data_IF_516809815023
#
_entry.id   IF_516809815023
#
_cell.length_a   1.000
_cell.length_b   1.000
_cell.length_c   1.000
_cell.angle_alpha   90.00
_cell.angle_beta   90.00
_cell.angle_gamma   90.00
#
_symmetry.space_group_name_H-M   'P 1'
#
loop_
_entity.id
_entity.type
_entity.pdbx_description
1 polymer ?
#
# COMPACT_ATOMS: atom_id res chain seq x y z
N UNK A 1 21.83 -20.08 13.40
CA UNK A 1 20.78 -19.08 13.83
C UNK A 1 19.78 -19.06 12.89
N UNK A 2 20.58 -18.62 11.48
CA UNK A 2 19.74 -18.13 10.69
C UNK A 2 19.28 -19.60 9.80
N UNK A 3 19.77 -20.38 9.74
CA UNK A 3 19.31 -21.45 9.14
C UNK A 3 18.51 -22.32 9.77
N UNK A 4 18.17 -22.18 11.67
CA UNK A 4 16.86 -22.68 12.52
C UNK A 4 15.90 -21.88 12.02
N UNK A 5 15.80 -20.37 12.21
CA UNK A 5 14.52 -19.88 11.71
C UNK A 5 14.06 -19.86 10.47
N UNK A 6 14.81 -20.04 9.49
CA UNK A 6 14.48 -20.47 7.91
C UNK A 6 13.54 -21.95 8.27
N UNK A 7 14.02 -22.79 8.30
CA UNK A 7 13.40 -24.05 8.48
C UNK A 7 12.08 -24.02 9.56
N UNK A 8 12.49 -23.06 10.42
CA UNK A 8 10.89 -22.73 11.45
C UNK A 8 9.88 -21.99 10.65
N UNK A 9 10.19 -20.94 9.77
CA UNK A 9 9.49 -20.48 9.18
C UNK A 9 8.62 -21.63 7.81
N UNK A 10 9.79 -22.43 7.12
CA UNK A 10 9.15 -23.69 6.19
C UNK A 10 8.17 -24.28 6.59
N UNK A 11 8.46 -24.50 8.10
CA UNK A 11 7.21 -25.42 8.76
C UNK A 11 6.03 -24.93 8.99
N UNK A 12 6.09 -23.71 9.50
CA UNK A 12 5.00 -22.91 10.03
C UNK A 12 4.30 -22.64 8.56
N UNK A 13 5.30 -21.91 7.41
CA UNK A 13 3.91 -22.06 6.07
C UNK A 13 3.37 -23.73 5.19
N UNK A 14 4.49 -24.75 5.95
CA UNK A 14 3.69 -25.70 5.26
C UNK A 14 2.23 -26.40 6.30
N UNK A 15 2.82 -25.85 7.27
CA UNK A 15 1.17 -26.21 8.49
C UNK A 15 0.02 -25.00 8.24
N UNK A 16 0.20 -23.91 8.00
CA UNK A 16 -0.76 -23.37 7.06
C UNK A 16 -1.48 -23.00 5.78
N UNK A 17 -0.49 -24.35 4.80
CA UNK A 17 -1.21 -24.68 3.69
C UNK A 17 -2.13 -25.75 4.17
N UNK A 18 -1.97 -26.48 4.85
CA UNK A 18 -3.24 -27.96 5.39
C UNK A 18 -4.25 -27.37 6.13
N UNK A 19 -4.08 -26.06 6.65
CA UNK A 19 -5.13 -25.31 7.39
C UNK A 19 -5.59 -24.48 6.56
N UNK A 20 -6.34 -24.28 5.85
CA UNK A 20 -6.57 -22.89 4.96
C UNK A 20 -7.39 -22.33 5.57
N UNK A 21 -7.38 -20.81 6.12
CA UNK A 21 -7.45 -20.18 6.57
C UNK A 21 -8.36 -19.37 5.51
N UNK A 22 -10.09 -19.41 5.57
CA UNK A 22 -10.81 -18.57 5.08
C UNK A 22 -10.44 -16.99 5.31
N UNK A 23 -10.05 -16.49 4.35
CA UNK A 23 -9.59 -14.93 3.91
C UNK A 23 -10.65 -14.27 3.61
N UNK A 24 -11.93 -14.53 3.02
CA UNK A 24 -12.80 -14.04 2.61
C UNK A 24 -13.92 -13.14 3.68
N UNK A 25 -13.78 -14.40 4.48
CA UNK A 25 -14.50 -13.60 6.25
C UNK A 25 -13.90 -12.93 6.79
N UNK A 26 -12.36 -12.68 6.79
CA UNK A 26 -11.95 -12.20 7.81
C UNK A 26 -11.77 -10.36 7.58
N UNK A 27 -11.48 -10.13 6.40
CA UNK A 27 -11.01 -8.72 6.00
C UNK A 27 -11.46 -8.30 4.60
N UNK A 28 -11.62 -6.88 4.99
CA UNK A 28 -12.24 -6.47 4.20
C UNK A 28 -10.89 -6.08 2.54
N UNK A 29 -11.84 -6.15 1.86
CA UNK A 29 -10.63 -6.22 0.25
C UNK A 29 -9.83 -4.96 0.53
N UNK A 30 -10.53 -3.70 0.65
CA UNK A 30 -9.90 -2.35 0.50
C UNK A 30 -9.07 -2.49 1.29
N UNK A 31 -9.21 -3.03 2.67
CA UNK A 31 -7.91 -3.05 3.49
C UNK A 31 -6.86 -4.42 3.29
N UNK A 32 -6.92 -5.15 2.73
CA UNK A 32 -6.08 -6.02 1.71
C UNK A 32 -5.18 -5.46 0.55
N UNK A 33 -5.52 -4.27 -0.04
CA UNK A 33 -4.96 -3.63 -1.13
C UNK A 33 -4.22 -2.44 -0.20
N UNK A 34 -4.83 -2.08 0.53
CA UNK A 34 -4.04 -0.79 1.25
C UNK A 34 -2.49 -1.75 1.73
N UNK A 35 -2.84 -2.78 2.31
CA UNK A 35 -1.83 -3.54 2.69
C UNK A 35 -0.78 -3.81 1.67
N UNK A 36 -1.16 -4.42 0.54
CA UNK A 36 -0.11 -4.66 -0.36
C UNK A 36 0.22 -3.43 -1.34
N UNK A 37 -0.33 -2.38 -1.28
CA UNK A 37 0.23 -1.46 -1.93
C UNK A 37 1.31 -0.28 -1.56
N UNK A 38 1.59 -0.61 0.02
CA UNK A 38 2.64 -0.11 0.92
C UNK A 38 3.77 -0.69 0.63
N UNK A 39 3.11 -2.33 0.79
CA UNK A 39 4.55 -3.13 1.02
C UNK A 39 5.15 -3.33 -0.98
N UNK A 40 4.94 -2.98 -1.54
CA UNK A 40 4.51 -2.70 -3.04
C UNK A 40 5.64 -1.66 -2.98
N UNK A 41 5.02 -0.92 -2.62
CA UNK A 41 6.11 1.04 -2.72
C UNK A 41 7.66 0.63 -2.46
N UNK A 42 7.14 0.36 -0.92
CA UNK A 42 8.54 -0.63 -0.29
C UNK A 42 9.52 -1.63 -0.79
N UNK A 43 9.11 -2.08 -1.32
CA UNK A 43 9.74 -2.70 -2.40
C UNK A 43 10.67 -1.98 -3.61
N UNK A 44 9.71 -1.53 -3.96
CA UNK A 44 10.09 -0.54 -5.27
C UNK A 44 10.83 0.15 -5.00
N UNK A 45 11.02 1.25 -3.77
CA UNK A 45 12.03 1.68 -3.30
C UNK A 45 13.12 1.69 -3.03
N UNK A 46 12.76 0.64 -2.25
CA UNK A 46 14.28 -0.48 -1.94
C UNK A 46 14.85 -0.67 -2.97
N UNK A 47 14.56 -1.31 -3.95
CA UNK A 47 15.32 -1.66 -5.30
C UNK A 47 15.83 -0.37 -6.23
N UNK A 48 15.40 0.82 -5.63
CA UNK A 48 16.01 1.93 -6.29
C UNK A 48 16.91 2.48 -5.63
N UNK A 49 16.80 1.99 -4.28
CA UNK A 49 18.61 2.51 -3.79
C UNK A 49 18.15 3.73 -2.55
N UNK A 50 16.74 3.63 -2.01
CA UNK A 50 16.59 4.56 -1.25
C UNK A 50 16.32 3.51 0.34
N UNK A 51 16.49 4.65 1.24
CA UNK A 51 17.00 3.75 2.76
C UNK A 51 15.27 4.04 2.97
N UNK A 52 14.57 2.68 3.46
CA UNK A 52 12.91 3.01 3.63
C UNK A 52 12.43 2.41 4.99
N UNK A 53 12.45 3.37 5.94
CA UNK A 53 11.19 3.02 7.06
C UNK A 53 9.95 2.91 7.13
N UNK A 54 9.41 2.47 7.82
CA UNK A 54 7.79 1.99 7.53
C UNK A 54 7.08 2.58 8.76
N UNK A 55 6.14 3.58 9.19
CA UNK A 55 5.61 4.12 10.41
C UNK A 55 5.25 3.05 11.53
N UNK A 56 5.71 2.90 12.49
CA UNK A 56 4.42 2.30 13.50
C UNK A 56 3.74 2.65 13.72
N UNK A 57 3.58 3.71 13.88
CA UNK A 57 2.13 4.63 14.81
C UNK A 57 0.98 4.44 13.77
N UNK A 58 -0.69 3.91 13.88
CA UNK A 58 -1.66 4.47 13.02
C UNK A 58 -2.17 5.34 13.25
N UNK A 59 -1.57 6.26 13.92
CA UNK A 59 -2.16 7.51 14.24
C UNK A 59 -1.42 8.83 13.41
N UNK A 60 -0.02 7.96 12.88
CA UNK A 60 1.01 9.02 12.11
C UNK A 60 0.04 9.39 10.37
N UNK A 61 0.59 10.61 10.30
CA UNK A 61 0.18 11.40 9.07
C UNK A 61 1.09 10.90 7.62
N UNK A 62 2.02 10.08 7.73
CA UNK A 62 2.58 9.42 6.67
C UNK A 62 2.57 7.52 7.38
N UNK A 63 3.11 7.09 6.04
CA UNK A 63 3.44 5.46 5.61
C UNK A 63 4.31 5.26 5.99
N UNK A 64 5.85 6.00 5.34
CA UNK A 64 6.95 5.85 5.44
C UNK A 64 7.85 6.97 5.04
N UNK A 65 8.79 6.42 5.32
CA UNK A 65 10.22 7.69 5.14
C UNK A 65 11.04 6.63 4.20
N UNK A 66 11.80 7.79 3.37
CA UNK A 66 12.55 7.16 2.46
C UNK A 66 13.96 8.41 2.67
N UNK A 67 15.11 7.93 2.79
CA UNK A 67 16.17 8.53 2.69
C UNK A 67 17.11 8.12 1.54
N UNK A 68 17.25 9.44 0.94
CA UNK A 68 18.34 9.23 -0.54
C UNK A 68 20.02 9.12 0.17
N UNK A 69 20.57 8.36 -0.84
CA UNK A 69 22.52 8.44 -1.14
C UNK A 69 23.07 9.99 -0.25
N UNK A 70 22.24 10.97 -0.46
CA UNK A 70 22.29 12.23 -0.05
C UNK A 70 22.08 12.65 1.45
N UNK A 71 21.19 11.98 1.50
CA UNK A 71 20.93 11.97 2.72
C UNK A 71 19.65 12.86 3.10
N UNK A 72 19.27 12.76 2.51
CA UNK A 72 17.98 13.57 2.30
C UNK A 72 16.28 12.61 2.65
N UNK A 73 15.62 13.42 3.84
CA UNK A 73 14.43 12.75 3.87
C UNK A 73 13.47 13.02 3.52
N UNK A 74 12.27 12.56 3.10
CA UNK A 74 11.09 12.76 2.61
C UNK A 74 10.00 11.49 3.19
N UNK A 75 8.85 12.10 3.25
CA UNK A 75 8.05 11.29 4.02
C UNK A 75 6.95 11.27 2.78
N UNK A 76 6.22 10.08 2.63
CA UNK A 76 5.52 9.52 1.96
C UNK A 76 3.89 8.94 2.59
N UNK A 77 2.82 8.85 1.63
CA UNK A 77 1.78 8.77 2.20
C UNK A 77 0.91 7.76 1.30
N UNK A 78 1.26 6.42 1.17
CA UNK A 78 1.21 5.51 0.20
C UNK A 78 -0.60 5.26 0.28
N UNK A 79 -1.13 5.76 -1.00
CA UNK A 79 -2.77 5.47 -1.40
C UNK A 79 -2.65 4.19 -2.85
N UNK A 80 -3.26 3.45 -2.64
CA UNK A 80 -3.38 2.52 -3.54
C UNK A 80 -5.01 3.06 -4.83
N UNK A 81 -4.19 3.02 -5.99
CA UNK A 81 -5.36 3.59 -6.91
C UNK A 81 -6.99 2.68 -6.84
N UNK A 82 -8.08 3.65 -6.86
CA UNK A 82 -9.39 2.78 -6.76
C UNK A 82 -9.88 3.65 -7.90
N UNK A 83 -10.49 2.60 -8.28
CA UNK A 83 -11.85 2.63 -9.43
C UNK A 83 -13.31 2.65 -8.58
N UNK A 84 -14.00 3.44 -9.52
CA UNK A 84 -15.38 3.04 -9.60
C UNK A 84 -16.32 3.05 -10.94
N UNK A 85 -17.00 2.19 -10.61
CA UNK A 85 -17.63 1.64 -11.72
C UNK A 85 -18.46 2.93 -12.01
N UNK A 86 -18.75 3.74 -13.31
CA UNK A 86 -20.28 4.12 -13.28
C UNK A 86 -21.38 3.43 -13.45
N UNK A 87 -22.34 4.12 -12.54
CA UNK A 87 -23.57 3.29 -12.49
C UNK A 87 -24.29 3.46 -13.85
N UNK A 88 -25.08 2.67 -14.27
CA UNK A 88 -25.32 2.36 -15.10
C UNK A 88 -26.75 3.04 -15.44
N UNK A 89 -26.76 3.82 -16.57
CA UNK A 89 -28.46 4.92 -16.49
C UNK A 89 -27.71 6.36 -16.15
N UNK A 90 -26.99 6.50 -15.27
CA UNK A 90 -26.47 8.01 -15.14
C UNK A 90 -25.38 8.67 -15.87
N UNK A 91 -25.52 9.15 -17.01
CA UNK A 91 -24.42 9.81 -17.94
C UNK A 91 -24.04 11.30 -17.00
N UNK A 92 -22.53 10.57 -16.71
CA UNK A 92 -21.81 11.65 -16.02
C UNK A 92 -20.88 12.29 -17.22
N UNK A 93 -21.26 13.37 -17.74
CA UNK A 93 -20.47 14.26 -18.48
C UNK A 93 -19.17 14.14 -18.28
N UNK A 94 -18.70 13.89 -19.13
CA UNK A 94 -16.94 13.94 -19.56
C UNK A 94 -16.20 12.55 -18.68
N UNK A 95 -16.75 11.41 -18.14
CA UNK A 95 -16.10 10.18 -17.81
C UNK A 95 -16.04 9.35 -19.07
N UNK A 96 -14.68 8.54 -18.87
CA UNK A 96 -15.40 7.33 -19.68
C UNK A 96 -16.47 6.26 -19.33
N UNK A 97 -16.81 5.08 -20.19
CA UNK A 97 -17.71 4.36 -20.05
C UNK A 97 -16.79 3.21 -19.23
N UNK A 98 -17.27 3.24 -17.90
CA UNK A 98 -17.39 1.74 -17.63
C UNK A 98 -16.62 2.21 -16.06
N UNK A 99 -15.27 2.83 -15.67
CA UNK A 99 -14.45 3.06 -14.22
C UNK A 99 -14.05 3.64 -14.85
N UNK A 100 -13.86 4.39 -13.64
CA UNK A 100 -12.96 5.96 -13.17
C UNK A 100 -11.97 5.70 -12.10
N UNK A 101 -10.80 6.49 -11.99
CA UNK A 101 -10.22 6.39 -10.62
C UNK A 101 -10.33 7.77 -9.84
N UNK A 102 -10.08 7.29 -8.57
CA UNK A 102 -10.87 8.32 -7.82
C UNK A 102 -9.12 9.34 -7.50
N UNK A 103 -9.50 10.55 -7.62
CA UNK A 103 -8.13 11.48 -7.44
C UNK A 103 -8.13 11.82 -5.86
N UNK A 104 -7.23 11.59 -5.53
CA UNK A 104 -6.43 11.83 -4.08
C UNK A 104 -5.43 12.81 -3.90
N UNK A 105 -5.89 13.39 -2.77
CA UNK A 105 -5.17 14.83 -2.55
C UNK A 105 -4.34 14.93 -1.10
N UNK A 106 -3.49 15.65 -1.06
CA UNK A 106 -2.92 15.33 0.81
C UNK A 106 -4.23 16.38 1.83
N UNK A 107 -4.02 15.75 2.75
CA UNK A 107 -4.72 16.75 3.32
C UNK A 107 -4.34 17.92 4.51
N UNK A 108 -4.75 19.08 4.47
CA UNK A 108 -3.89 20.39 4.97
C UNK A 108 -2.59 19.98 5.96
N UNK A 109 -2.89 19.14 6.90
CA UNK A 109 -1.98 18.58 7.81
C UNK A 109 -0.56 18.07 7.08
N UNK A 110 -0.98 17.26 6.01
CA UNK A 110 0.16 16.51 5.33
C UNK A 110 0.87 17.73 4.48
N UNK A 111 -0.08 18.69 4.02
CA UNK A 111 1.12 19.61 2.87
C UNK A 111 1.84 20.48 3.77
N UNK A 112 1.32 20.69 5.05
CA UNK A 112 2.11 21.52 6.37
C UNK A 112 3.36 21.00 6.54
N UNK A 113 3.36 19.49 6.62
CA UNK A 113 4.55 18.96 6.97
C UNK A 113 5.30 18.42 5.66
N UNK A 114 4.60 18.62 4.61
CA UNK A 114 5.74 17.99 3.08
C UNK A 114 5.57 16.91 2.88
N UNK A 115 4.42 15.93 3.02
CA UNK A 115 4.10 14.94 2.74
C UNK A 115 3.30 14.95 1.50
N UNK A 116 4.53 13.58 0.66
CA UNK A 116 3.53 13.46 -0.44
C UNK A 116 2.99 12.15 -0.81
N UNK A 117 1.97 12.68 -1.55
CA UNK A 117 1.02 11.18 -1.86
C UNK A 117 1.18 10.44 -3.13
N UNK A 118 2.16 9.14 -2.79
CA UNK A 118 2.27 8.09 -3.85
C UNK A 118 1.20 7.43 -3.86
N UNK A 119 0.79 6.86 -5.64
CA UNK A 119 -0.29 6.09 -5.62
C UNK A 119 0.00 5.07 -6.39
N UNK A 120 -0.64 4.01 -6.01
CA UNK A 120 -0.02 2.76 -6.25
C UNK A 120 -0.79 1.68 -6.95
N UNK A 121 -0.85 1.23 -8.41
CA UNK A 121 -1.45 0.40 -8.52
C UNK A 121 -1.92 -1.03 -7.80
N UNK A 122 -3.36 -1.13 -7.60
CA UNK A 122 -3.13 -2.89 -7.45
C UNK A 122 -3.79 -3.81 -8.50
N UNK A 123 -2.31 -5.04 -8.65
CA UNK A 123 -2.53 -5.73 -9.66
C UNK A 123 -3.16 -7.06 -8.61
N UNK A 124 -4.21 -7.26 -9.51
CA UNK A 124 -4.86 -8.85 -8.96
C UNK A 124 -4.01 -10.21 -9.41
#
# INVERSE_FOLDING_TARGET
>A
MVRSCIKHIKSSQSSLKSNQIDISARQKKTSIKGVVGEYEAIASLTKQGFYVAKSCDPACPFDIVIVDKDGRIQLLDIKTNTYRKTNKGKSIKNKPKGSYRICRSPTKEQKKLGIKLIMVDYEK
#
